data_IF_069551934584
#
_entry.id   IF_069551934584
#
_cell.length_a   1.000
_cell.length_b   1.000
_cell.length_c   1.000
_cell.angle_alpha   90.00
_cell.angle_beta   90.00
_cell.angle_gamma   90.00
#
_symmetry.space_group_name_H-M   'P 1'
#
loop_
_entity.id
_entity.type
_entity.pdbx_description
1 polymer ?
#
# COMPACT_ATOMS: atom_id res chain seq x y z
N UNK A 1 -17.67 25.81 -36.18
CA UNK A 1 -16.98 25.88 -35.66
C UNK A 1 -17.12 24.30 -35.62
N UNK A 2 -16.05 23.57 -36.06
CA UNK A 2 -16.02 21.72 -35.81
C UNK A 2 -16.09 21.18 -34.41
N UNK A 3 -17.34 21.10 -34.05
CA UNK A 3 -18.48 20.52 -32.96
C UNK A 3 -17.66 19.10 -32.82
N UNK A 4 -16.92 18.75 -31.67
CA UNK A 4 -16.38 17.58 -30.77
C UNK A 4 -15.06 17.17 -31.07
N UNK A 5 -14.22 18.03 -31.64
CA UNK A 5 -12.79 17.62 -31.93
C UNK A 5 -11.86 18.63 -30.95
N UNK A 6 -11.01 17.69 -29.67
CA UNK A 6 -10.46 18.40 -29.06
C UNK A 6 -9.26 18.93 -29.95
N UNK A 7 -9.34 20.44 -29.36
CA UNK A 7 -8.10 21.30 -30.35
C UNK A 7 -7.31 20.40 -30.27
N UNK A 8 -6.43 19.82 -29.56
CA UNK A 8 -4.87 19.34 -29.73
C UNK A 8 -4.29 18.51 -30.68
N UNK A 9 -3.42 18.69 -30.87
CA UNK A 9 -2.81 17.90 -31.95
C UNK A 9 -1.93 16.68 -31.44
N UNK A 10 -2.16 15.38 -31.25
CA UNK A 10 -1.89 14.39 -30.60
C UNK A 10 -0.49 13.92 -31.16
N UNK A 11 0.51 14.65 -31.17
CA UNK A 11 2.23 14.51 -31.62
C UNK A 11 3.20 13.46 -30.71
N UNK A 12 2.67 12.55 -30.12
CA UNK A 12 3.57 11.79 -29.14
C UNK A 12 2.36 10.54 -28.75
N UNK A 13 3.48 8.98 -28.93
CA UNK A 13 2.92 8.24 -28.89
C UNK A 13 3.23 8.03 -27.18
N UNK A 14 3.91 8.64 -26.25
CA UNK A 14 4.59 8.14 -25.30
C UNK A 14 3.28 8.41 -23.43
N UNK A 15 2.70 9.70 -24.08
CA UNK A 15 1.80 10.41 -23.21
C UNK A 15 0.03 9.82 -23.71
N UNK A 16 -0.33 8.93 -23.37
CA UNK A 16 -1.62 9.33 -23.90
C UNK A 16 -2.37 9.46 -22.54
N UNK A 17 -3.93 10.68 -23.08
CA UNK A 17 -4.23 11.12 -22.10
C UNK A 17 -5.26 9.70 -21.53
N UNK A 18 -5.05 9.91 -19.88
CA UNK A 18 -5.89 9.03 -18.99
C UNK A 18 -7.37 9.13 -19.08
N UNK A 19 -8.31 8.03 -18.97
CA UNK A 19 -9.53 8.24 -18.86
C UNK A 19 -10.20 9.35 -17.82
N UNK A 20 -10.56 10.70 -18.54
CA UNK A 20 -11.27 11.41 -17.17
C UNK A 20 -12.40 10.75 -16.80
N UNK A 21 -12.64 11.57 -15.68
CA UNK A 21 -13.37 11.25 -14.54
C UNK A 21 -14.66 12.23 -15.11
N UNK A 22 -15.78 11.67 -14.79
CA UNK A 22 -17.39 12.29 -14.95
C UNK A 22 -17.14 13.59 -14.07
N UNK A 23 -16.67 13.49 -13.15
CA UNK A 23 -17.11 14.89 -13.02
C UNK A 23 -15.91 16.14 -13.07
N UNK A 24 -14.80 15.53 -13.90
CA UNK A 24 -13.90 16.84 -14.31
C UNK A 24 -14.55 16.89 -15.85
N UNK A 25 -15.61 15.78 -16.48
CA UNK A 25 -15.60 16.64 -17.83
C UNK A 25 -17.21 17.35 -17.43
N UNK A 26 -18.01 17.14 -16.65
CA UNK A 26 -19.19 17.96 -16.08
C UNK A 26 -18.65 19.23 -15.71
N UNK A 27 -17.31 19.94 -14.83
CA UNK A 27 -16.67 21.01 -14.64
C UNK A 27 -15.80 21.43 -15.89
N UNK A 28 -15.82 20.81 -17.31
CA UNK A 28 -15.64 21.30 -18.40
C UNK A 28 -14.20 20.96 -19.08
N UNK A 29 -13.69 20.07 -18.50
CA UNK A 29 -12.39 18.83 -18.74
C UNK A 29 -13.25 19.36 -20.32
N UNK A 30 -12.21 19.19 -21.21
CA UNK A 30 -12.57 19.45 -23.18
C UNK A 30 -13.16 20.15 -23.81
N UNK A 31 -13.88 21.56 -22.73
CA UNK A 31 -14.35 22.56 -23.19
C UNK A 31 -13.46 23.79 -22.90
N UNK A 32 -13.46 23.97 -21.62
CA UNK A 32 -13.00 25.01 -20.75
C UNK A 32 -11.55 25.13 -20.41
N UNK A 33 -11.10 23.50 -20.56
CA UNK A 33 -9.82 23.51 -20.05
C UNK A 33 -9.10 22.39 -20.62
N UNK A 34 -7.49 21.70 -20.32
CA UNK A 34 -7.11 20.43 -20.74
C UNK A 34 -6.47 19.90 -19.83
N UNK A 35 -6.68 18.39 -19.80
CA UNK A 35 -5.74 17.80 -18.51
C UNK A 35 -3.95 17.58 -19.66
N UNK A 36 -2.92 17.98 -19.06
CA UNK A 36 -1.87 17.76 -19.09
C UNK A 36 -1.34 16.21 -18.20
N UNK A 37 -0.44 15.43 -19.22
CA UNK A 37 0.37 14.25 -18.84
C UNK A 37 1.79 15.05 -17.68
N UNK A 38 1.64 14.70 -16.40
CA UNK A 38 3.03 14.70 -15.93
C UNK A 38 3.45 13.74 -15.76
N UNK A 39 4.96 13.68 -15.89
CA UNK A 39 5.90 12.56 -15.34
C UNK A 39 7.10 13.30 -14.78
N UNK A 40 7.54 12.19 -13.85
CA UNK A 40 8.77 12.48 -13.31
C UNK A 40 9.71 12.13 -13.72
N UNK A 41 11.29 12.65 -13.84
CA UNK A 41 12.40 12.34 -13.93
C UNK A 41 12.85 11.64 -12.52
N UNK A 42 13.10 10.47 -12.50
CA UNK A 42 13.72 9.63 -11.21
C UNK A 42 15.09 10.05 -11.43
N UNK A 43 16.37 9.79 -10.74
CA UNK A 43 17.55 10.17 -10.87
C UNK A 43 18.19 8.84 -10.05
N UNK A 44 19.18 7.88 -10.20
CA UNK A 44 19.18 6.72 -9.36
C UNK A 44 19.83 7.09 -7.55
N UNK A 45 20.63 8.75 -7.85
CA UNK A 45 21.19 9.35 -6.33
C UNK A 45 19.53 9.36 -5.68
N UNK A 46 18.61 9.87 -6.48
CA UNK A 46 17.63 10.64 -5.56
C UNK A 46 16.77 9.46 -5.11
N UNK A 47 16.38 8.26 -6.03
CA UNK A 47 15.93 6.96 -5.50
C UNK A 47 16.65 6.10 -4.06
N UNK A 48 18.07 6.10 -4.53
CA UNK A 48 18.97 5.47 -3.24
C UNK A 48 18.39 6.15 -1.76
N UNK A 49 18.29 7.90 -1.94
CA UNK A 49 18.55 8.79 -1.25
C UNK A 49 16.77 8.50 -0.43
N UNK A 50 15.66 8.40 -1.06
CA UNK A 50 14.19 8.17 -1.11
C UNK A 50 14.46 6.97 -0.34
N UNK A 51 14.75 5.19 -0.72
CA UNK A 51 14.48 4.66 -0.23
C UNK A 51 15.55 4.20 1.15
N UNK A 52 16.15 5.19 1.66
CA UNK A 52 17.00 5.34 3.07
C UNK A 52 16.25 6.30 4.51
N UNK A 53 15.31 6.84 3.79
CA UNK A 53 14.69 7.57 4.82
C UNK A 53 13.77 7.05 5.71
N UNK A 54 13.07 5.64 5.28
CA UNK A 54 12.54 4.76 6.15
C UNK A 54 13.39 3.63 6.55
N UNK A 55 14.43 3.78 6.06
CA UNK A 55 15.31 1.91 6.94
C UNK A 55 15.52 2.22 8.53
N UNK A 56 15.11 1.37 8.81
CA UNK A 56 15.21 1.44 10.84
C UNK A 56 17.21 1.34 10.40
N UNK A 57 16.82 2.18 11.78
CA UNK A 57 18.54 2.83 12.13
C UNK A 57 19.47 1.52 12.50
N UNK A 58 20.35 0.92 12.62
CA UNK A 58 21.56 0.39 13.16
C UNK A 58 21.55 0.00 14.17
N UNK A 59 21.40 1.42 15.19
CA UNK A 59 21.07 1.96 16.57
C UNK A 59 19.66 1.39 17.13
N UNK A 60 18.90 1.27 16.49
CA UNK A 60 17.09 0.55 17.07
C UNK A 60 17.75 -0.72 17.52
N UNK A 61 18.78 -1.56 17.05
CA UNK A 61 19.02 -3.11 18.06
C UNK A 61 19.37 -3.10 19.13
N UNK A 62 20.61 -1.81 19.13
CA UNK A 62 21.08 -1.57 20.62
C UNK A 62 20.20 -1.01 21.80
N UNK A 63 18.59 -0.17 21.33
CA UNK A 63 18.07 0.41 22.10
C UNK A 63 17.27 -1.13 22.35
N UNK A 64 17.59 -0.33 23.78
CA UNK A 64 16.46 -1.62 25.02
C UNK A 64 15.16 -1.20 24.85
N UNK A 65 14.08 -2.33 24.29
CA UNK A 65 12.90 -1.49 24.89
C UNK A 65 12.46 -1.62 25.88
N UNK A 66 11.50 -0.55 26.84
CA UNK A 66 11.38 -0.83 28.09
C UNK A 66 10.74 -2.03 28.74
N UNK A 67 10.84 -2.98 29.41
CA UNK A 67 10.70 -4.18 30.26
C UNK A 67 9.19 -4.20 30.37
N UNK A 68 8.30 -3.44 30.79
CA UNK A 68 7.37 -2.93 31.28
C UNK A 68 6.12 -3.27 30.03
N UNK A 69 6.33 -2.53 29.00
CA UNK A 69 5.90 -2.55 27.82
C UNK A 69 5.85 -3.83 26.94
N UNK A 70 7.22 -4.25 27.28
CA UNK A 70 6.95 -5.47 26.19
C UNK A 70 6.58 -6.51 27.19
N UNK A 71 6.61 -7.02 28.28
CA UNK A 71 5.51 -7.96 29.39
C UNK A 71 4.29 -7.58 28.89
N UNK A 72 3.64 -6.71 28.76
CA UNK A 72 1.84 -6.32 28.86
C UNK A 72 2.07 -6.76 27.11
N UNK A 73 3.12 -6.75 25.82
CA UNK A 73 2.73 -6.48 24.47
C UNK A 73 2.52 -7.91 24.48
N UNK A 74 3.70 -8.90 25.53
CA UNK A 74 3.74 -10.13 25.48
C UNK A 74 2.40 -11.35 25.82
N UNK A 75 1.79 -10.49 27.37
CA UNK A 75 0.70 -11.42 27.57
C UNK A 75 -0.35 -10.79 26.57
N UNK A 76 -0.28 -9.96 25.78
CA UNK A 76 -1.18 -9.44 24.87
C UNK A 76 -1.52 -10.44 24.02
N UNK A 77 -0.27 -10.72 23.36
CA UNK A 77 -0.04 -11.71 22.61
C UNK A 77 -0.06 -13.08 22.42
N UNK A 78 0.17 -13.81 23.86
CA UNK A 78 -0.30 -15.24 24.28
C UNK A 78 -2.33 -15.21 24.75
N UNK A 79 -2.13 -14.32 25.10
CA UNK A 79 -4.24 -14.43 25.59
C UNK A 79 -4.58 -14.54 24.27
N UNK A 80 -4.01 -13.39 23.53
CA UNK A 80 -5.30 -13.33 22.29
C UNK A 80 -4.97 -14.25 20.76
N UNK A 81 -3.47 -14.92 20.86
CA UNK A 81 -3.06 -15.10 19.64
C UNK A 81 -3.09 -17.07 20.17
N UNK A 82 -1.79 -17.15 21.11
CA UNK A 82 -1.87 -18.30 21.43
C UNK A 82 -2.79 -19.00 22.28
N UNK A 83 -3.12 -18.55 22.91
CA UNK A 83 -4.55 -19.85 23.91
C UNK A 83 -5.39 -19.96 23.14
N UNK A 84 -6.04 -19.30 22.23
CA UNK A 84 -6.91 -19.89 20.98
C UNK A 84 -6.89 -20.42 20.08
N UNK A 85 -5.40 -20.25 19.92
CA UNK A 85 -4.25 -21.19 18.95
C UNK A 85 -4.56 -22.54 19.75
N UNK A 86 -3.96 -22.85 20.64
CA UNK A 86 -3.48 -24.38 21.11
C UNK A 86 -4.80 -24.65 21.60
N UNK A 87 -5.99 -23.84 21.77
CA UNK A 87 -6.69 -24.79 22.04
C UNK A 87 -7.66 -24.99 20.65
N UNK A 88 -7.44 -24.62 19.70
CA UNK A 88 -7.87 -25.28 18.27
C UNK A 88 -6.69 -26.27 17.89
N UNK A 89 -5.64 -26.78 17.80
CA UNK A 89 -4.66 -27.53 17.63
C UNK A 89 -5.21 -29.08 18.42
N UNK A 90 -5.50 -28.49 20.06
CA UNK A 90 -5.98 -29.34 20.75
C UNK A 90 -7.05 -30.41 20.11
N UNK A 91 -8.36 -29.32 20.13
CA UNK A 91 -9.27 -29.79 19.45
C UNK A 91 -9.59 -30.49 18.13
N UNK A 92 -8.63 -30.11 17.01
CA UNK A 92 -8.57 -30.92 16.01
C UNK A 92 -7.45 -32.15 15.94
N UNK A 93 -6.77 -32.33 17.09
CA UNK A 93 -5.81 -33.31 17.49
C UNK A 93 -6.90 -34.32 18.16
N UNK A 94 -7.88 -34.00 18.63
CA UNK A 94 -9.07 -35.39 19.70
C UNK A 94 -10.08 -35.42 18.21
N UNK A 95 -10.55 -34.88 16.94
CA UNK A 95 -11.11 -35.33 15.71
C UNK A 95 -10.37 -36.12 15.18
N UNK A 96 -9.12 -35.78 14.63
CA UNK A 96 -8.07 -36.73 14.48
C UNK A 96 -8.14 -38.29 15.23
N UNK A 97 -8.23 -38.24 15.98
CA UNK A 97 -7.92 -39.67 17.24
C UNK A 97 -9.68 -40.32 16.81
N UNK A 98 -10.01 -39.17 17.58
CA UNK A 98 -12.25 -40.16 17.66
C UNK A 98 -12.27 -40.57 16.40
N UNK A 99 -12.25 -40.14 14.97
CA UNK A 99 -12.58 -40.62 14.18
C UNK A 99 -11.69 -41.68 13.51
N UNK A 100 -11.10 -43.03 13.70
CA UNK A 100 -10.23 -43.76 13.66
C UNK A 100 -10.81 -44.62 12.12
N UNK A 101 -9.66 -44.78 11.28
CA UNK A 101 -10.85 -45.82 9.87
C UNK A 101 -10.94 -47.09 10.60
#
# INVERSE_FOLDING_TARGET
>A
MMLGQEPRQTTSNVGHLNKPSIQALIHGLNRHYYSIAVNYRKNELEEKMLLNLHKKKWTDGLTLRRFDTHSQTYEQTVQVRLDPLIGRIGKWLTRRVSYPR
#
